data_IF_429518995209
#
_entry.id   IF_429518995209
#
_cell.length_a   1.000
_cell.length_b   1.000
_cell.length_c   1.000
_cell.angle_alpha   90.00
_cell.angle_beta   90.00
_cell.angle_gamma   90.00
#
_symmetry.space_group_name_H-M   'P 1'
#
loop_
_entity.id
_entity.type
_entity.pdbx_description
1 polymer ?
#
# COMPACT_ATOMS: atom_id res chain seq x y z
N UNK A 1 49.36 -16.94 6.24
CA UNK A 1 47.61 -16.81 6.70
C UNK A 1 47.36 -16.07 6.99
N UNK A 2 47.95 -15.07 8.19
CA UNK A 2 47.38 -13.67 8.37
C UNK A 2 47.91 -12.85 7.20
N UNK A 3 48.82 -12.46 6.70
CA UNK A 3 49.29 -11.49 5.60
C UNK A 3 48.43 -11.70 4.27
N UNK A 4 47.66 -12.98 4.45
CA UNK A 4 47.53 -13.47 2.92
C UNK A 4 45.64 -12.70 2.82
N UNK A 5 45.11 -13.08 4.09
CA UNK A 5 44.09 -12.74 4.15
C UNK A 5 43.66 -11.42 4.29
N UNK A 6 44.76 -10.68 5.02
CA UNK A 6 44.66 -9.08 5.03
C UNK A 6 44.69 -8.76 3.24
N UNK A 7 45.56 -8.99 2.24
CA UNK A 7 45.98 -8.49 0.95
C UNK A 7 44.54 -9.45 0.39
N UNK A 8 43.74 -10.24 0.65
CA UNK A 8 42.57 -10.58 0.08
C UNK A 8 41.79 -9.47 0.66
N UNK A 9 41.26 -9.35 1.85
CA UNK A 9 40.48 -8.35 2.29
C UNK A 9 40.60 -6.67 1.79
N UNK A 10 42.01 -6.73 1.27
CA UNK A 10 42.36 -5.08 0.72
C UNK A 10 41.80 -5.05 -0.49
N UNK A 11 41.83 -6.12 -1.09
CA UNK A 11 41.08 -6.31 -2.75
C UNK A 11 39.76 -6.28 -2.96
N UNK A 12 38.88 -6.50 -1.21
CA UNK A 12 37.62 -6.73 -1.25
C UNK A 12 37.34 -5.55 -1.53
N UNK A 13 37.92 -4.92 -0.48
CA UNK A 13 37.68 -2.91 0.06
C UNK A 13 37.88 -2.30 -1.17
N UNK A 14 38.72 -3.05 -2.11
CA UNK A 14 38.70 -1.77 -3.73
C UNK A 14 37.85 -2.27 -4.52
N UNK A 15 37.23 -3.59 -4.48
CA UNK A 15 35.90 -3.59 -4.95
C UNK A 15 34.88 -3.24 -4.83
N UNK A 16 34.41 -3.10 -3.15
CA UNK A 16 33.61 -2.34 -2.96
C UNK A 16 33.43 -0.72 -2.75
N UNK A 17 34.37 -0.36 -2.87
CA UNK A 17 34.83 1.22 -3.33
C UNK A 17 34.21 1.29 -4.78
N UNK A 18 34.58 0.47 -6.00
CA UNK A 18 34.35 0.62 -7.10
C UNK A 18 32.98 0.36 -7.22
N UNK A 19 32.52 -0.32 -6.33
CA UNK A 19 30.30 -0.71 -6.41
C UNK A 19 30.25 0.58 -5.78
N UNK A 20 30.76 1.42 -4.81
CA UNK A 20 30.04 2.46 -4.55
C UNK A 20 29.98 3.58 -5.70
N UNK A 21 31.48 3.67 -6.40
CA UNK A 21 31.73 4.97 -7.34
C UNK A 21 30.08 4.33 -8.56
N UNK A 22 30.38 3.13 -8.96
CA UNK A 22 29.03 2.69 -9.82
C UNK A 22 27.56 3.11 -9.00
N UNK A 23 27.64 2.80 -8.29
CA UNK A 23 26.36 3.07 -7.30
C UNK A 23 26.11 5.03 -7.80
N UNK A 24 26.77 5.26 -7.44
CA UNK A 24 27.21 6.84 -7.25
C UNK A 24 26.67 7.34 -8.74
N UNK A 25 27.45 6.74 -9.73
CA UNK A 25 26.94 6.93 -11.10
C UNK A 25 25.72 6.52 -12.05
N UNK A 26 24.50 5.53 -10.93
CA UNK A 26 23.91 5.14 -11.26
C UNK A 26 22.70 6.52 -10.85
N UNK A 27 22.84 6.58 -9.89
CA UNK A 27 22.09 7.77 -8.95
C UNK A 27 22.05 8.83 -9.74
N UNK A 28 23.24 9.64 -10.60
CA UNK A 28 22.99 10.68 -11.63
C UNK A 28 22.01 10.01 -12.74
N UNK A 29 22.24 8.99 -13.61
CA UNK A 29 21.57 8.62 -14.61
C UNK A 29 20.03 8.64 -13.90
N UNK A 30 20.09 8.19 -13.14
CA UNK A 30 18.36 8.36 -12.56
C UNK A 30 18.10 9.53 -12.34
N UNK A 31 18.43 10.58 -11.54
CA UNK A 31 18.24 11.76 -11.75
C UNK A 31 18.26 12.42 -13.35
N UNK A 32 18.69 12.14 -13.92
CA UNK A 32 18.97 12.54 -15.43
C UNK A 32 17.88 11.76 -16.15
N UNK A 33 17.26 10.59 -15.96
CA UNK A 33 16.28 9.63 -16.53
C UNK A 33 14.75 10.28 -15.58
N UNK A 34 14.61 10.85 -14.28
CA UNK A 34 13.66 11.66 -13.61
C UNK A 34 13.29 13.24 -14.30
N UNK A 35 14.08 13.41 -15.06
CA UNK A 35 13.73 14.91 -15.61
C UNK A 35 13.71 14.96 -16.68
N UNK A 36 13.89 13.67 -17.75
CA UNK A 36 13.31 13.00 -19.31
C UNK A 36 11.85 12.88 -18.78
N UNK A 37 11.38 12.28 -17.94
CA UNK A 37 10.25 11.37 -17.13
C UNK A 37 8.92 12.42 -17.13
N UNK A 38 9.66 13.34 -16.19
CA UNK A 38 9.24 14.67 -15.60
C UNK A 38 8.41 15.50 -16.56
N UNK A 39 9.31 15.65 -18.15
CA UNK A 39 9.40 16.72 -19.09
C UNK A 39 7.95 16.06 -19.75
N UNK A 40 7.91 14.57 -20.31
CA UNK A 40 7.39 14.06 -20.83
C UNK A 40 6.37 13.27 -20.34
N UNK A 41 6.13 13.07 -18.97
CA UNK A 41 4.50 12.75 -17.97
C UNK A 41 4.69 11.15 -18.00
N UNK A 42 6.24 10.52 -18.26
CA UNK A 42 5.87 8.85 -18.39
C UNK A 42 6.11 9.04 -16.89
N UNK A 43 5.31 7.29 -16.41
CA UNK A 43 5.19 6.88 -15.39
C UNK A 43 6.51 6.38 -14.93
N UNK A 44 6.95 6.73 -13.55
CA UNK A 44 8.18 6.16 -12.83
C UNK A 44 8.02 4.31 -13.27
N UNK A 45 7.45 4.02 -12.46
CA UNK A 45 7.19 2.78 -12.50
C UNK A 45 6.62 1.92 -13.69
N UNK A 46 7.83 1.24 -14.14
CA UNK A 46 7.12 0.39 -15.43
C UNK A 46 7.05 -0.97 -15.50
N UNK A 47 6.53 -2.00 -15.22
CA UNK A 47 7.07 -3.43 -14.78
C UNK A 47 7.32 -4.11 -15.71
N UNK A 48 7.00 -4.00 -16.83
CA UNK A 48 7.64 -4.46 -17.98
C UNK A 48 8.94 -4.44 -18.46
N UNK A 49 9.51 -2.92 -18.04
CA UNK A 49 10.88 -2.78 -18.27
C UNK A 49 11.87 -3.36 -17.15
N UNK A 50 11.25 -3.62 -16.20
CA UNK A 50 11.66 -3.85 -15.11
C UNK A 50 11.73 -5.27 -14.78
N UNK A 51 10.78 -6.08 -15.51
CA UNK A 51 11.07 -7.61 -15.43
C UNK A 51 11.73 -7.86 -16.74
N UNK A 52 11.82 -7.29 -17.81
CA UNK A 52 13.08 -7.41 -19.09
C UNK A 52 14.82 -7.10 -18.68
N UNK A 53 14.59 -6.22 -17.65
CA UNK A 53 16.00 -5.49 -17.39
C UNK A 53 16.66 -6.43 -16.62
N UNK A 54 15.56 -7.14 -15.47
CA UNK A 54 16.18 -8.01 -14.26
C UNK A 54 17.05 -9.77 -15.36
N UNK A 55 15.27 -9.45 -16.06
CA UNK A 55 15.64 -11.19 -16.86
C UNK A 55 16.94 -11.27 -17.93
N UNK A 56 17.40 -10.06 -18.54
CA UNK A 56 18.80 -10.07 -18.97
C UNK A 56 20.16 -9.97 -17.80
N UNK A 57 19.81 -8.98 -16.66
CA UNK A 57 21.05 -9.29 -15.90
C UNK A 57 21.47 -10.42 -15.35
N UNK A 58 20.32 -11.13 -15.44
CA UNK A 58 20.70 -12.49 -14.43
C UNK A 58 21.01 -13.89 -15.67
N UNK A 59 20.45 -13.38 -16.75
CA UNK A 59 21.30 -14.55 -17.83
C UNK A 59 22.73 -13.99 -17.75
N UNK A 60 23.27 -12.58 -17.82
CA UNK A 60 24.57 -12.36 -18.01
C UNK A 60 25.52 -12.60 -16.78
N UNK A 61 24.53 -12.69 -15.75
CA UNK A 61 25.01 -13.11 -14.20
C UNK A 61 25.43 -14.53 -14.98
N UNK A 62 24.82 -15.24 -14.99
CA UNK A 62 25.38 -16.69 -15.41
C UNK A 62 26.26 -16.99 -16.36
N UNK A 63 26.18 -16.12 -16.83
CA UNK A 63 27.61 -16.05 -17.94
C UNK A 63 29.17 -15.85 -16.94
N UNK A 64 29.14 -15.49 -16.10
CA UNK A 64 30.09 -14.53 -15.04
C UNK A 64 30.06 -15.42 -14.19
N UNK A 65 29.81 -16.46 -13.43
CA UNK A 65 29.52 -17.24 -12.23
C UNK A 65 28.91 -16.13 -11.10
N UNK A 66 28.48 -15.15 -11.22
CA UNK A 66 27.62 -14.65 -10.55
C UNK A 66 25.91 -15.41 -10.24
N UNK A 67 25.62 -15.66 -9.03
CA UNK A 67 24.11 -16.33 -8.69
C UNK A 67 23.43 -15.19 -9.19
N UNK A 68 22.43 -15.76 -9.99
CA UNK A 68 21.22 -14.72 -10.67
C UNK A 68 20.49 -14.04 -8.97
N UNK A 69 19.93 -14.87 -8.51
CA UNK A 69 19.68 -14.53 -7.39
C UNK A 69 20.11 -12.56 -6.28
N UNK A 70 21.66 -12.94 -6.41
CA UNK A 70 22.21 -11.95 -6.13
C UNK A 70 21.94 -10.76 -6.89
N UNK A 71 22.57 -10.68 -7.79
CA UNK A 71 22.20 -9.56 -8.92
C UNK A 71 20.72 -8.83 -8.82
N UNK A 72 19.97 -9.86 -8.78
CA UNK A 72 18.02 -9.32 -8.95
C UNK A 72 18.02 -8.70 -7.80
N UNK A 73 18.93 -9.41 -6.07
CA UNK A 73 18.27 -8.45 -5.23
C UNK A 73 19.10 -7.47 -4.85
N UNK A 74 20.63 -6.99 -5.56
CA UNK A 74 20.93 -5.61 -5.88
C UNK A 74 20.14 -5.25 -6.50
N UNK A 75 19.91 -5.50 -7.77
CA UNK A 75 19.10 -3.99 -8.62
C UNK A 75 17.83 -3.74 -8.07
N UNK A 76 17.47 -4.98 -7.25
CA UNK A 76 15.81 -4.58 -6.82
C UNK A 76 15.95 -3.03 -5.69
N UNK A 77 16.74 -3.25 -4.76
CA UNK A 77 17.12 -2.73 -3.68
C UNK A 77 17.63 -1.09 -4.60
N UNK A 78 18.48 -1.25 -5.00
CA UNK A 78 18.89 -0.15 -6.00
C UNK A 78 17.82 0.71 -6.85
N UNK A 79 16.90 -0.11 -7.63
CA UNK A 79 15.66 0.60 -8.24
C UNK A 79 14.84 1.37 -6.93
N UNK A 80 14.25 0.33 -5.82
CA UNK A 80 14.20 1.02 -4.97
C UNK A 80 14.32 2.82 -4.30
N UNK A 81 15.50 2.73 -4.75
CA UNK A 81 16.33 4.09 -4.08
C UNK A 81 15.88 4.68 -4.95
N UNK A 82 16.39 4.47 -6.41
CA UNK A 82 15.67 5.66 -7.57
C UNK A 82 14.50 5.64 -7.79
N UNK A 83 13.50 5.11 -6.78
CA UNK A 83 11.87 5.48 -6.70
C UNK A 83 11.95 6.76 -6.24
N UNK A 84 12.38 6.58 -5.08
CA UNK A 84 12.22 7.67 -3.45
C UNK A 84 13.03 8.94 -4.51
N UNK A 85 14.57 8.62 -4.98
CA UNK A 85 15.31 9.78 -5.37
C UNK A 85 14.42 10.59 -6.21
N UNK A 86 13.48 9.76 -7.36
CA UNK A 86 12.68 10.28 -8.43
C UNK A 86 12.00 11.53 -8.02
N UNK A 87 11.16 10.81 -7.01
CA UNK A 87 9.70 11.41 -6.02
C UNK A 87 10.37 13.01 -5.95
N UNK A 88 11.71 12.98 -5.60
CA UNK A 88 12.07 14.32 -4.81
C UNK A 88 12.14 15.77 -6.11
N UNK A 89 12.48 15.28 -7.44
CA UNK A 89 12.33 16.49 -8.34
C UNK A 89 11.29 16.91 -9.15
N UNK A 90 10.49 16.33 -8.97
CA UNK A 90 8.59 16.88 -8.92
C UNK A 90 8.32 16.25 -10.21
N UNK A 91 6.98 16.31 -10.49
CA UNK A 91 5.74 15.21 -11.38
C UNK A 91 5.83 16.42 -12.38
N UNK A 92 5.19 15.81 -13.75
CA UNK A 92 4.67 16.60 -14.75
C UNK A 92 3.13 17.04 -14.22
N UNK A 93 2.94 18.11 -14.26
CA UNK A 93 1.17 18.79 -13.75
C UNK A 93 0.67 17.64 -15.34
N UNK A 94 -0.26 17.28 -15.16
CA UNK A 94 -1.41 16.89 -16.49
C UNK A 94 -2.19 17.80 -17.11
N UNK A 95 -2.53 18.12 -15.50
CA UNK A 95 -3.81 19.49 -15.85
C UNK A 95 -3.68 21.05 -15.04
N UNK A 96 -2.60 21.73 -16.20
CA UNK A 96 -2.06 22.94 -15.60
C UNK A 96 -3.20 23.90 -15.36
N UNK A 97 -4.21 23.92 -15.69
CA UNK A 97 -5.73 24.84 -15.65
C UNK A 97 -6.13 24.21 -14.62
N UNK A 98 -5.94 23.77 -13.63
CA UNK A 98 -6.60 22.85 -12.97
C UNK A 98 -6.74 24.15 -11.51
N UNK A 99 -7.48 24.70 -11.23
CA UNK A 99 -7.82 25.77 -9.78
C UNK A 99 -7.21 24.79 -8.52
N UNK A 100 -7.19 25.69 -7.20
CA UNK A 100 -6.73 25.20 -6.48
C UNK A 100 -7.14 23.28 -5.36
N UNK A 101 -6.38 22.74 -5.12
CA UNK A 101 -7.03 21.20 -4.62
C UNK A 101 -6.89 21.65 -3.46
N UNK A 102 -8.48 21.38 -2.69
CA UNK A 102 -8.80 21.45 -1.31
C UNK A 102 -8.70 19.90 -0.54
N UNK A 103 -7.78 19.79 0.49
CA UNK A 103 -7.33 18.43 0.93
C UNK A 103 -8.21 18.78 2.53
N UNK A 104 -9.83 18.06 2.61
CA UNK A 104 -10.35 18.23 3.93
C UNK A 104 -9.54 16.65 4.77
N UNK A 105 -9.75 17.32 6.00
CA UNK A 105 -8.28 16.33 6.70
C UNK A 105 -6.68 16.19 6.50
N UNK A 106 -6.43 17.28 5.38
CA UNK A 106 -5.09 17.55 5.12
C UNK A 106 -4.24 17.40 5.67
N UNK A 107 -4.50 17.49 7.19
CA UNK A 107 -3.42 17.36 8.00
C UNK A 107 -2.79 15.94 8.84
N UNK A 108 -4.10 15.24 8.16
CA UNK A 108 -4.11 13.66 9.16
C UNK A 108 -2.81 13.18 7.89
N UNK A 109 -2.26 12.06 8.15
CA UNK A 109 -0.91 11.13 7.70
C UNK A 109 -1.65 10.71 5.97
N UNK A 110 -2.65 10.26 5.30
CA UNK A 110 -2.95 10.03 4.22
C UNK A 110 -3.06 11.59 3.57
N UNK A 111 -3.70 12.20 4.01
CA UNK A 111 -4.15 13.71 3.63
C UNK A 111 -2.83 14.71 2.61
N UNK A 112 -1.53 14.51 4.26
CA UNK A 112 -0.39 15.06 4.03
C UNK A 112 0.47 14.40 2.89
N UNK A 113 0.45 13.55 2.71
CA UNK A 113 0.89 12.37 1.59
C UNK A 113 0.32 12.65 0.50
N UNK A 114 -0.99 13.10 -0.24
CA UNK A 114 -1.45 13.31 -1.18
C UNK A 114 -1.41 14.41 -1.11
N UNK A 115 -1.42 15.41 -0.75
CA UNK A 115 -0.77 17.27 -0.20
C UNK A 115 0.47 16.89 -1.33
N UNK A 116 1.50 16.22 -0.50
CA UNK A 116 3.02 16.53 -1.01
C UNK A 116 3.13 15.90 -2.63
N UNK A 117 2.19 15.13 -2.85
CA UNK A 117 2.32 14.45 -4.35
C UNK A 117 1.94 15.53 -5.58
N UNK A 118 0.63 16.40 -4.90
CA UNK A 118 -0.17 16.95 -5.81
C UNK A 118 1.07 18.45 -6.10
N UNK A 119 2.14 18.90 -4.96
CA UNK A 119 2.81 19.65 -4.71
C UNK A 119 3.90 19.39 -5.58
N UNK A 120 4.03 18.35 -5.23
CA UNK A 120 5.55 17.48 -6.39
C UNK A 120 4.89 17.82 -7.49
N UNK A 121 3.46 17.53 -7.89
CA UNK A 121 3.64 17.84 -9.29
C UNK A 121 2.96 19.28 -9.88
N UNK A 122 3.46 20.27 -9.09
CA UNK A 122 2.82 21.77 -9.74
C UNK A 122 1.27 22.16 -9.33
N UNK A 123 0.45 21.55 -8.74
CA UNK A 123 -0.72 21.82 -7.98
C UNK A 123 -0.56 22.41 -6.83
N UNK A 124 -1.53 23.81 -7.04
CA UNK A 124 -1.71 24.65 -5.34
C UNK A 124 -2.87 23.35 -4.80
N UNK A 125 -1.95 23.55 -3.67
CA UNK A 125 -2.80 22.37 -2.54
C UNK A 125 -3.34 23.48 -1.07
N UNK A 126 -4.80 23.64 -0.89
CA UNK A 126 -4.89 24.22 0.55
C UNK A 126 -5.50 22.96 1.24
N UNK A 127 -5.22 23.22 2.57
CA UNK A 127 -5.74 22.55 3.75
C UNK A 127 -6.93 22.78 4.31
N UNK A 128 -7.90 22.12 4.54
CA UNK A 128 -9.34 22.39 5.55
C UNK A 128 -9.30 21.67 6.87
N UNK A 129 -9.12 21.71 7.75
CA UNK A 129 -9.09 21.30 9.10
C UNK A 129 -10.13 21.31 9.96
N UNK A 130 -10.39 20.75 11.21
CA UNK A 130 -11.56 20.91 12.12
C UNK A 130 -11.90 21.95 12.42
N UNK A 131 -10.90 23.10 12.89
CA UNK A 131 -10.64 24.43 12.68
C UNK A 131 -11.33 25.49 11.94
N UNK A 132 -10.76 24.70 10.40
CA UNK A 132 -11.05 26.01 9.65
C UNK A 132 -12.39 26.08 8.83
N UNK A 133 -13.69 25.03 9.58
CA UNK A 133 -14.67 25.14 9.08
C UNK A 133 -15.30 26.53 8.77
N UNK A 134 -15.24 27.76 9.98
CA UNK A 134 -15.78 28.80 9.83
C UNK A 134 -15.59 29.65 8.83
N UNK A 135 -14.11 29.56 7.97
CA UNK A 135 -13.62 29.53 6.61
C UNK A 135 -14.07 28.60 5.29
N UNK A 136 -14.54 27.70 5.50
CA UNK A 136 -15.52 26.28 4.77
C UNK A 136 -14.98 27.13 3.08
N UNK A 137 -16.57 27.93 3.27
CA UNK A 137 -16.85 28.58 2.09
C UNK A 137 -15.72 29.19 1.03
N UNK A 138 -14.83 30.28 1.91
CA UNK A 138 -13.90 30.93 1.54
C UNK A 138 -13.20 29.91 0.28
N UNK A 139 -12.15 28.86 1.50
CA UNK A 139 -11.07 27.95 0.65
C UNK A 139 -11.90 27.36 -0.50
N UNK A 140 -13.22 26.69 -0.54
CA UNK A 140 -13.60 25.95 -1.19
C UNK A 140 -14.10 26.93 -2.41
N UNK A 141 -14.86 28.05 -2.42
CA UNK A 141 -15.33 29.13 -3.45
C UNK A 141 -15.04 28.60 -4.92
N UNK A 142 -13.86 28.57 -5.02
CA UNK A 142 -12.57 28.74 -6.65
C UNK A 142 -11.73 27.42 -6.16
N UNK A 143 -12.48 26.28 -5.54
CA UNK A 143 -11.80 24.63 -5.70
C UNK A 143 -12.33 24.22 -7.05
N UNK A 144 -10.59 23.64 -7.39
CA UNK A 144 -11.06 22.92 -9.08
C UNK A 144 -10.98 21.58 -8.35
N UNK A 145 -10.78 20.71 -7.65
CA UNK A 145 -10.94 19.48 -6.72
C UNK A 145 -11.01 20.00 -5.10
N UNK A 146 -11.78 19.11 -4.36
CA UNK A 146 -11.78 18.90 -2.79
C UNK A 146 -11.84 17.24 -2.68
N UNK A 147 -11.07 17.10 -1.98
CA UNK A 147 -10.20 15.72 -1.90
C UNK A 147 -11.05 15.61 -0.43
N UNK A 148 -11.64 14.52 0.35
CA UNK A 148 -12.21 14.21 1.49
C UNK A 148 -10.77 13.00 2.32
N UNK A 149 -10.51 13.09 3.01
CA UNK A 149 -9.08 12.74 4.27
C UNK A 149 -9.24 12.37 5.36
N UNK A 150 -10.75 12.44 6.14
CA UNK A 150 -11.26 12.07 7.35
C UNK A 150 -11.41 10.68 7.85
N UNK A 151 -11.25 10.53 9.21
CA UNK A 151 -11.68 9.28 10.08
C UNK A 151 -12.98 8.69 9.06
N UNK A 152 -13.21 7.40 8.84
CA UNK A 152 -14.65 6.58 8.31
C UNK A 152 -15.65 7.53 8.76
N UNK A 153 -15.90 6.50 10.37
CA UNK A 153 -17.09 7.39 11.04
C UNK A 153 -17.84 8.75 10.91
N UNK A 154 -16.97 9.60 10.54
CA UNK A 154 -16.80 11.14 10.42
C UNK A 154 -17.12 11.56 8.64
N UNK A 155 -16.80 10.47 7.79
CA UNK A 155 -16.56 11.17 6.56
C UNK A 155 -17.78 11.29 5.30
N UNK A 156 -19.05 10.84 5.89
CA UNK A 156 -19.92 11.35 5.24
C UNK A 156 -21.01 11.99 5.82
N UNK A 157 -20.77 12.67 7.30
CA UNK A 157 -20.81 14.15 7.93
C UNK A 157 -20.73 15.08 7.08
N UNK A 158 -18.85 14.61 7.24
CA UNK A 158 -18.39 15.99 6.67
C UNK A 158 -18.37 16.40 5.30
N UNK A 159 -18.63 15.13 4.41
CA UNK A 159 -18.98 15.65 3.20
C UNK A 159 -20.54 16.13 3.16
N UNK A 160 -21.65 15.62 3.87
CA UNK A 160 -22.80 16.31 4.10
C UNK A 160 -22.61 17.76 4.51
N UNK A 161 -21.48 18.29 5.11
CA UNK A 161 -21.55 19.85 5.71
C UNK A 161 -20.73 20.37 4.61
N UNK A 162 -20.42 20.17 3.48
CA UNK A 162 -19.32 20.90 2.65
C UNK A 162 -20.57 21.79 1.99
N UNK A 163 -20.09 23.28 1.61
CA UNK A 163 -20.90 24.05 1.52
C UNK A 163 -20.68 23.94 -0.44
N UNK A 164 -22.00 24.76 -1.03
CA UNK A 164 -21.78 24.19 -2.27
C UNK A 164 -20.67 24.60 -3.23
N UNK A 165 -20.19 23.67 -3.48
CA UNK A 165 -18.85 23.88 -4.43
C UNK A 165 -19.25 24.10 -6.11
N UNK A 166 -17.73 24.08 -7.01
CA UNK A 166 -18.23 24.86 -8.34
C UNK A 166 -18.86 24.04 -8.83
N UNK A 167 -19.48 23.74 -9.76
CA UNK A 167 -20.26 22.86 -10.67
C UNK A 167 -19.21 21.87 -11.68
N UNK A 168 -17.82 22.68 -11.68
CA UNK A 168 -17.15 21.76 -12.44
C UNK A 168 -15.67 20.82 -11.51
N UNK A 169 -15.71 21.09 -10.27
CA UNK A 169 -15.24 20.91 -8.99
C UNK A 169 -15.09 19.15 -8.72
N UNK A 170 -14.05 18.82 -8.87
CA UNK A 170 -13.99 17.36 -8.83
C UNK A 170 -14.00 16.42 -7.06
N UNK A 171 -15.34 16.62 -6.91
CA UNK A 171 -14.88 15.83 -5.70
C UNK A 171 -14.36 14.14 -5.33
N UNK A 172 -13.64 14.12 -4.38
CA UNK A 172 -12.91 12.83 -4.44
C UNK A 172 -13.04 11.78 -2.61
N UNK A 173 -12.94 10.81 -2.39
CA UNK A 173 -12.76 10.68 -1.07
C UNK A 173 -11.29 9.59 -1.23
N UNK A 174 -11.19 9.22 -0.17
CA UNK A 174 -9.52 8.42 -0.01
C UNK A 174 -9.91 7.25 1.32
N UNK A 175 -11.18 6.81 1.76
CA UNK A 175 -11.78 6.20 2.85
C UNK A 175 -11.75 4.74 2.55
N UNK A 176 -11.02 4.25 3.47
CA UNK A 176 -11.37 2.43 2.98
C UNK A 176 -12.88 1.81 3.02
N UNK A 177 -13.56 2.43 2.66
CA UNK A 177 -15.29 1.89 2.43
C UNK A 177 -15.47 2.96 1.53
N UNK A 178 -16.11 2.12 0.51
CA UNK A 178 -16.33 3.33 -0.99
C UNK A 178 -18.32 3.45 -1.13
N UNK A 179 -19.31 2.69 -0.61
CA UNK A 179 -20.38 2.39 -0.91
C UNK A 179 -20.99 3.71 -0.03
N UNK A 180 -20.98 3.58 1.08
CA UNK A 180 -21.35 5.12 2.04
C UNK A 180 -20.28 6.35 1.23
N UNK A 181 -19.41 6.53 1.40
CA UNK A 181 -18.91 7.94 1.18
C UNK A 181 -19.30 8.76 -0.37
N UNK A 182 -18.60 6.94 -1.55
CA UNK A 182 -19.46 7.63 -2.66
C UNK A 182 -20.63 8.23 -2.97
N UNK A 183 -21.53 7.87 -2.23
CA UNK A 183 -23.37 8.03 -2.32
C UNK A 183 -23.24 9.51 -1.52
N UNK A 184 -22.62 9.69 -0.29
CA UNK A 184 -22.90 10.99 -0.10
C UNK A 184 -21.71 11.88 -0.67
N UNK A 185 -21.11 12.01 -0.73
CA UNK A 185 -20.41 12.63 -2.70
C UNK A 185 -21.49 12.97 -3.71
N UNK A 186 -21.94 12.04 -4.04
CA UNK A 186 -23.03 11.85 -5.30
C UNK A 186 -24.17 12.49 -4.60
N UNK A 187 -24.72 12.78 -3.88
CA UNK A 187 -25.88 13.52 -3.10
C UNK A 187 -25.76 15.12 -2.68
N UNK A 188 -24.07 14.95 -2.06
CA UNK A 188 -23.43 16.59 -2.14
C UNK A 188 -23.33 17.58 -3.26
N UNK A 189 -22.97 16.75 -3.81
CA UNK A 189 -22.19 17.46 -5.21
C UNK A 189 -22.73 16.80 -6.63
N UNK A 190 -23.16 18.14 -7.51
CA UNK A 190 -23.82 17.52 -8.86
C UNK A 190 -22.68 17.49 -9.93
N UNK A 191 -21.42 18.01 -9.56
CA UNK A 191 -20.20 17.55 -10.81
C UNK A 191 -19.44 16.72 -10.53
N UNK A 192 -18.79 16.47 -11.00
CA UNK A 192 -17.30 14.91 -11.29
C UNK A 192 -17.04 14.36 -9.70
N UNK A 193 -17.71 13.46 -9.71
CA UNK A 193 -17.02 12.49 -8.05
C UNK A 193 -16.40 10.92 -8.59
N UNK A 194 -15.91 10.77 -7.77
CA UNK A 194 -14.51 10.14 -7.91
C UNK A 194 -14.23 9.80 -6.42
N UNK A 195 -14.50 7.75 -6.07
CA UNK A 195 -13.87 7.25 -4.60
C UNK A 195 -12.61 6.77 -4.99
N UNK A 196 -11.67 6.93 -4.06
CA UNK A 196 -10.29 6.27 -4.37
C UNK A 196 -10.12 5.18 -2.85
N UNK A 197 -9.62 4.51 -2.67
CA UNK A 197 -9.07 3.49 -1.90
C UNK A 197 -7.48 3.36 -1.84
N UNK A 198 -6.64 4.34 -1.54
CA UNK A 198 -5.07 3.60 -1.68
C UNK A 198 -5.04 2.26 -0.75
N UNK A 199 -4.52 1.33 -1.01
CA UNK A 199 -4.12 0.25 -0.38
C UNK A 199 -3.02 -0.08 0.20
N UNK A 200 -2.23 1.10 1.20
CA UNK A 200 -1.52 1.19 1.50
C UNK A 200 -1.09 2.42 2.56
N UNK A 201 -0.47 2.04 3.83
CA UNK A 201 -0.49 2.90 4.89
C UNK A 201 0.45 4.65 4.28
N UNK A 202 0.30 5.99 4.68
CA UNK A 202 1.08 6.68 4.29
C UNK A 202 2.34 6.59 4.93
N UNK A 203 3.29 5.52 5.12
CA UNK A 203 4.57 5.20 5.48
C UNK A 203 5.31 4.88 4.60
N UNK A 204 4.38 4.92 2.85
CA UNK A 204 5.19 4.64 1.68
C UNK A 204 5.52 5.88 1.22
N UNK A 205 7.40 5.41 1.22
CA UNK A 205 7.93 6.61 0.50
C UNK A 205 8.36 6.51 -0.65
N UNK A 206 7.59 6.02 -1.48
CA UNK A 206 6.95 5.84 -2.50
C UNK A 206 5.55 5.22 -3.23
N UNK A 207 4.67 5.73 -3.97
CA UNK A 207 3.99 5.44 -4.74
C UNK A 207 4.19 4.20 -5.73
N UNK A 208 5.31 4.33 -6.04
CA UNK A 208 5.45 2.76 -6.99
C UNK A 208 5.41 1.84 -6.82
N UNK A 209 4.95 0.72 -7.11
CA UNK A 209 3.87 -0.39 -6.91
C UNK A 209 3.11 -0.42 -6.22
N UNK A 210 2.56 0.59 -5.46
CA UNK A 210 1.00 0.63 -4.87
C UNK A 210 -0.23 0.41 -5.41
N UNK A 211 -0.75 0.05 -4.60
CA UNK A 211 -2.08 -0.24 -5.29
C UNK A 211 -3.41 0.92 -5.24
N UNK A 212 -3.72 1.60 -5.77
CA UNK A 212 -5.02 2.66 -5.71
C UNK A 212 -6.44 1.91 -6.39
N UNK A 213 -7.52 1.64 -5.69
CA UNK A 213 -8.54 1.15 -6.29
C UNK A 213 -9.38 2.15 -6.62
N UNK A 214 -9.91 2.62 -7.61
CA UNK A 214 -10.80 3.61 -7.68
C UNK A 214 -12.51 3.41 -7.88
N UNK A 215 -13.36 3.98 -8.08
CA UNK A 215 -14.51 3.60 -7.85
C UNK A 215 -15.06 5.20 -8.65
N UNK A 216 -15.51 4.61 -9.68
CA UNK A 216 -16.64 5.79 -10.33
C UNK A 216 -17.81 6.36 -10.13
N UNK A 217 -17.83 7.26 -9.24
CA UNK A 217 -19.27 8.31 -8.85
C UNK A 217 -20.23 9.16 -10.49
N UNK A 218 -19.38 10.04 -10.71
CA UNK A 218 -20.41 11.19 -11.88
C UNK A 218 -19.15 11.54 -13.01
N UNK A 219 -19.76 11.55 -13.82
CA UNK A 219 -18.46 12.62 -15.05
C UNK A 219 -17.10 12.26 -15.38
N UNK A 220 -16.94 10.64 -14.99
CA UNK A 220 -15.86 10.19 -14.91
C UNK A 220 -14.35 10.30 -16.10
N UNK A 221 -15.26 10.95 -17.02
CA UNK A 221 -14.28 12.05 -18.13
C UNK A 221 -13.51 13.12 -18.00
N UNK A 222 -14.28 13.62 -16.74
CA UNK A 222 -13.60 14.85 -15.71
C UNK A 222 -12.22 14.59 -15.34
N UNK A 223 -11.72 13.79 -14.65
CA UNK A 223 -11.29 12.79 -13.56
C UNK A 223 -10.32 12.22 -14.46
N UNK A 224 -9.89 11.70 -15.71
CA UNK A 224 -9.29 10.41 -15.91
C UNK A 224 -8.13 11.07 -16.32
N UNK A 225 -7.55 12.79 -16.19
CA UNK A 225 -6.23 13.46 -15.86
C UNK A 225 -5.43 12.61 -14.65
N UNK A 226 -6.47 12.51 -13.57
CA UNK A 226 -6.20 12.38 -12.19
C UNK A 226 -5.40 11.15 -11.91
N UNK A 227 -6.39 10.43 -12.54
CA UNK A 227 -6.10 9.16 -12.72
C UNK A 227 -4.55 9.08 -13.17
N UNK A 228 -4.36 9.48 -14.67
CA UNK A 228 -3.16 9.35 -15.25
C UNK A 228 -2.17 9.95 -14.24
N UNK A 229 -2.82 10.96 -13.37
CA UNK A 229 -1.66 11.79 -13.00
C UNK A 229 -1.08 10.79 -11.49
N UNK A 230 -1.96 10.09 -10.89
CA UNK A 230 -1.61 9.03 -9.85
C UNK A 230 -0.98 7.73 -10.43
N UNK A 231 -0.90 7.38 -12.01
CA UNK A 231 0.15 6.92 -12.51
C UNK A 231 0.99 6.98 -12.53
N UNK A 232 1.34 8.05 -12.98
CA UNK A 232 2.90 8.98 -13.11
C UNK A 232 3.58 8.98 -11.91
N UNK A 233 2.67 8.83 -10.92
CA UNK A 233 3.32 8.74 -9.33
C UNK A 233 3.60 7.15 -9.38
N UNK A 234 3.52 6.22 -10.35
CA UNK A 234 4.07 5.01 -10.22
C UNK A 234 2.99 4.16 -9.55
N UNK A 235 1.90 4.21 -8.95
CA UNK A 235 0.61 3.50 -8.60
C UNK A 235 -0.04 2.86 -9.51
N UNK A 236 -0.60 1.48 -9.20
CA UNK A 236 -1.19 0.66 -10.25
C UNK A 236 -2.72 0.80 -9.85
N UNK A 237 -3.06 1.32 -10.61
CA UNK A 237 -4.63 1.79 -10.56
C UNK A 237 -5.85 0.16 -10.59
N UNK A 238 -6.63 -0.12 -9.92
CA UNK A 238 -7.87 -0.94 -10.11
C UNK A 238 -8.86 -0.37 -10.02
N UNK A 239 -9.58 -0.55 -11.40
CA UNK A 239 -11.05 -0.11 -11.15
C UNK A 239 -12.08 -0.80 -10.54
N UNK A 240 -13.21 -0.35 -9.70
CA UNK A 240 -14.16 -1.56 -9.32
C UNK A 240 -15.19 -0.77 -8.92
N UNK A 241 -16.37 -1.64 -9.27
CA UNK A 241 -17.80 -1.07 -8.25
C UNK A 241 -17.63 -0.75 -6.92
N UNK A 242 -17.93 0.07 -6.15
CA UNK A 242 -17.81 0.62 -4.51
C UNK A 242 -19.08 -0.31 -3.81
N UNK A 243 -19.72 -1.64 -4.50
CA UNK A 243 -20.73 -2.67 -3.99
C UNK A 243 -19.52 -3.58 -3.64
N UNK A 244 -18.97 -4.18 -5.13
CA UNK A 244 -17.73 -5.28 -5.15
C UNK A 244 -16.48 -4.94 -4.10
N UNK A 245 -16.16 -3.42 -4.29
CA UNK A 245 -15.17 -3.21 -3.49
C UNK A 245 -15.35 -3.54 -1.77
N UNK A 246 -16.28 -2.99 -1.55
CA UNK A 246 -17.01 -3.31 -0.14
C UNK A 246 -16.95 -4.90 0.44
N UNK A 247 -17.50 -5.57 -0.69
CA UNK A 247 -17.54 -7.11 -0.58
C UNK A 247 -16.07 -7.66 -0.85
N UNK A 248 -15.32 -7.38 -1.21
CA UNK A 248 -13.78 -7.78 -1.12
C UNK A 248 -12.88 -7.34 -0.27
N UNK A 249 -13.41 -6.08 0.37
CA UNK A 249 -12.88 -5.81 1.78
C UNK A 249 -13.30 -6.16 2.90
N UNK A 250 -14.34 -6.75 2.65
CA UNK A 250 -15.09 -7.79 3.88
C UNK A 250 -13.88 -9.12 4.34
N UNK A 251 -13.72 -9.58 3.28
CA UNK A 251 -12.40 -10.57 3.83
C UNK A 251 -11.04 -10.11 3.70
N UNK A 252 -10.74 -9.02 2.44
CA UNK A 252 -8.87 -8.64 3.07
C UNK A 252 -8.65 -7.90 4.04
N UNK A 253 -10.00 -7.00 4.41
CA UNK A 253 -9.33 -6.30 6.15
C UNK A 253 -10.21 -6.49 6.58
N UNK A 254 -11.69 -6.80 7.30
CA UNK A 254 -12.69 -7.00 8.02
C UNK A 254 -12.42 -7.98 8.64
N UNK A 255 -12.50 -9.34 7.79
CA UNK A 255 -12.26 -10.91 8.37
C UNK A 255 -10.50 -10.92 9.07
N UNK A 256 -9.66 -10.46 8.17
CA UNK A 256 -8.05 -10.33 8.61
C UNK A 256 -7.85 -9.74 9.76
N UNK A 257 -8.36 -8.31 9.80
CA UNK A 257 -8.06 -7.41 10.62
C UNK A 257 -8.79 -8.07 11.98
N UNK A 258 -9.63 -8.58 12.04
CA UNK A 258 -10.75 -9.30 13.28
C UNK A 258 -9.94 -10.54 13.66
N UNK A 259 -9.99 -11.14 13.09
CA UNK A 259 -8.99 -12.70 13.31
C UNK A 259 -7.55 -12.44 13.91
N UNK A 260 -6.55 -11.38 13.52
CA UNK A 260 -5.69 -11.06 13.88
C UNK A 260 -5.81 -10.65 15.19
N UNK A 261 -7.02 -9.44 15.43
CA UNK A 261 -7.17 -8.58 17.00
C UNK A 261 -7.99 -9.52 17.99
N UNK A 262 -8.55 -10.66 17.54
CA UNK A 262 -9.15 -11.54 18.55
C UNK A 262 -7.64 -12.71 18.78
N UNK A 263 -6.90 -13.57 17.57
CA UNK A 263 -5.48 -14.10 18.31
C UNK A 263 -4.73 -13.09 19.03
N UNK A 264 -4.33 -11.87 18.98
CA UNK A 264 -3.49 -10.94 19.82
C UNK A 264 -4.05 -10.47 21.09
N UNK A 265 -5.90 -10.15 21.24
CA UNK A 265 -6.35 -10.45 22.49
C UNK A 265 -5.84 -11.75 23.35
N UNK A 266 -6.59 -13.14 22.90
CA UNK A 266 -6.26 -14.26 23.31
C UNK A 266 -4.36 -14.29 23.59
N UNK A 267 -3.91 -14.13 23.11
CA UNK A 267 -1.99 -13.90 23.68
C UNK A 267 -2.14 -13.45 24.72
N UNK A 268 -3.02 -12.30 25.14
CA UNK A 268 -2.61 -11.40 25.87
C UNK A 268 -3.32 -11.79 27.05
N UNK A 269 -4.37 -12.67 27.07
CA UNK A 269 -5.80 -12.97 28.23
C UNK A 269 -4.82 -14.14 28.45
N UNK A 270 -3.85 -14.90 27.92
CA UNK A 270 -3.11 -16.38 27.77
C UNK A 270 -2.07 -16.13 28.87
N UNK A 271 -1.95 -14.69 28.82
CA UNK A 271 -0.19 -13.87 29.58
C UNK A 271 0.80 -14.51 29.25
N UNK A 272 0.44 -14.96 27.85
CA UNK A 272 1.84 -15.57 27.54
C UNK A 272 3.36 -14.67 27.27
N UNK A 273 4.26 -14.96 27.90
CA UNK A 273 5.86 -14.15 27.43
C UNK A 273 6.38 -14.26 26.06
N UNK A 274 6.04 -12.42 25.76
CA UNK A 274 6.71 -12.68 23.65
C UNK A 274 7.86 -12.97 23.82
N UNK A 275 9.06 -12.27 24.60
CA UNK A 275 10.02 -12.52 24.87
C UNK A 275 10.63 -14.53 24.55
N UNK A 276 10.10 -14.47 25.22
CA UNK A 276 10.58 -16.27 24.99
C UNK A 276 10.02 -17.03 24.37
N UNK A 277 8.90 -16.48 24.05
CA UNK A 277 7.93 -16.59 22.29
C UNK A 277 8.99 -16.85 20.93
N UNK A 278 9.52 -15.29 21.20
CA UNK A 278 10.43 -14.73 19.95
C UNK A 278 11.52 -15.53 20.25
N UNK A 279 12.53 -15.86 21.71
CA UNK A 279 13.89 -16.66 21.54
C UNK A 279 13.58 -17.84 21.50
N UNK A 280 12.19 -18.41 20.94
CA UNK A 280 12.11 -19.68 20.41
C UNK A 280 11.76 -19.77 18.53
N UNK A 281 11.46 -18.51 18.18
CA UNK A 281 10.97 -18.48 16.96
C UNK A 281 12.22 -18.62 15.99
N UNK A 282 12.01 -19.29 15.16
CA UNK A 282 12.73 -19.06 13.62
C UNK A 282 12.01 -17.56 12.82
N UNK A 283 12.74 -17.81 11.77
CA UNK A 283 12.50 -16.17 11.30
C UNK A 283 10.89 -16.32 10.48
N UNK A 284 10.53 -17.05 10.27
CA UNK A 284 9.28 -17.18 9.94
C UNK A 284 8.01 -16.94 11.31
N UNK A 285 8.48 -17.70 12.41
CA UNK A 285 7.62 -17.25 13.11
C UNK A 285 7.42 -16.02 13.87
N UNK A 286 8.85 -15.77 13.96
CA UNK A 286 9.23 -14.04 14.35
C UNK A 286 8.17 -13.22 13.43
N UNK A 287 7.99 -13.37 11.96
CA UNK A 287 7.21 -12.58 11.22
C UNK A 287 6.00 -12.82 11.36
N UNK A 288 5.21 -13.51 11.95
CA UNK A 288 3.91 -13.82 12.03
C UNK A 288 3.49 -13.30 13.48
N UNK A 289 4.41 -13.39 14.23
CA UNK A 289 4.35 -12.81 15.68
C UNK A 289 4.50 -11.15 15.17
N UNK A 290 5.24 -10.81 14.84
CA UNK A 290 5.74 -9.19 14.09
C UNK A 290 4.40 -8.72 13.09
N UNK A 291 3.58 -9.83 12.53
CA UNK A 291 1.98 -9.19 11.30
C UNK A 291 0.95 -9.32 12.84
N UNK A 292 1.13 -9.90 13.79
CA UNK A 292 0.21 -9.71 14.46
C UNK A 292 0.39 -8.30 15.59
N UNK A 293 1.76 -8.23 15.59
CA UNK A 293 1.98 -6.61 16.80
C UNK A 293 1.67 -5.85 15.87
N UNK A 294 1.89 -5.67 14.93
CA UNK A 294 2.25 -4.16 14.31
C UNK A 294 0.41 -4.13 14.15
N UNK A 295 -0.54 -4.61 13.93
CA UNK A 295 -1.61 -4.28 14.23
C UNK A 295 -2.43 -3.02 15.42
N UNK A 296 -1.30 -3.37 16.69
CA UNK A 296 -1.78 -3.12 17.79
C UNK A 296 -0.91 -1.65 17.88
N UNK A 297 0.32 -0.81 16.90
CA UNK A 297 0.98 -0.09 16.63
C UNK A 297 0.26 0.78 15.83
N UNK A 298 -1.21 0.55 15.55
CA UNK A 298 -1.95 1.46 14.59
C UNK A 298 -3.29 2.25 15.23
N UNK A 299 -3.51 2.79 14.56
CA UNK A 299 -5.27 3.30 15.14
C UNK A 299 -5.81 2.87 15.68
N UNK A 300 -6.76 2.29 16.37
CA UNK A 300 -7.42 0.99 16.81
C UNK A 300 -9.17 1.89 16.28
N UNK A 301 -9.22 3.13 16.69
CA UNK A 301 -10.26 3.30 15.85
C UNK A 301 -10.25 3.47 14.36
N UNK A 302 -9.80 3.26 13.42
CA UNK A 302 -9.55 3.02 12.33
C UNK A 302 -9.93 1.27 12.10
N UNK A 303 -9.57 0.67 13.25
CA UNK A 303 -9.85 -1.12 12.85
C UNK A 303 -11.63 -1.01 13.19
N UNK A 304 -12.03 0.14 14.47
CA UNK A 304 -13.13 -0.25 14.61
C UNK A 304 -14.33 0.13 12.98
N UNK A 305 -13.72 1.45 12.81
CA UNK A 305 -14.98 2.02 11.69
C UNK A 305 -14.80 0.61 10.75
N UNK A 306 -13.96 0.36 10.22
CA UNK A 306 -13.14 -1.11 9.28
C UNK A 306 -14.60 -1.87 9.57
N UNK A 307 -14.28 -2.83 10.60
CA UNK A 307 -14.46 -3.97 11.44
C UNK A 307 -16.34 -4.01 11.45
N UNK A 308 -16.92 -2.84 11.50
CA UNK A 308 -17.96 -2.27 12.12
C UNK A 308 -19.02 -1.50 11.32
N UNK A 309 -18.28 -1.26 10.14
CA UNK A 309 -18.87 -0.58 9.00
C UNK A 309 -20.38 -1.49 8.54
N UNK A 310 -20.17 -2.88 8.57
CA UNK A 310 -21.31 -3.44 7.80
C UNK A 310 -21.79 -4.18 8.52
N UNK A 311 -23.30 -4.67 8.50
CA UNK A 311 -23.98 -5.87 9.26
C UNK A 311 -23.18 -7.18 8.70
N UNK A 312 -22.76 -6.56 7.12
CA UNK A 312 -22.12 -8.20 6.06
C UNK A 312 -21.20 -8.92 7.16
N UNK A 313 -20.05 -7.52 7.45
CA UNK A 313 -18.70 -7.98 7.98
C UNK A 313 -19.05 -9.15 9.35
N UNK A 314 -20.31 -8.41 10.31
CA UNK A 314 -20.10 -9.11 11.48
C UNK A 314 -20.81 -10.66 10.84
N UNK A 315 -21.72 -10.72 9.76
CA UNK A 315 -22.20 -11.99 9.04
C UNK A 315 -21.15 -12.96 8.91
N UNK A 316 -20.00 -12.63 8.36
CA UNK A 316 -18.84 -13.32 7.80
C UNK A 316 -17.85 -13.50 8.78
N UNK A 317 -17.96 -12.78 10.06
CA UNK A 317 -17.10 -13.10 11.07
C UNK A 317 -17.72 -14.41 11.84
N UNK A 318 -19.10 -14.09 11.95
CA UNK A 318 -19.51 -15.31 12.56
C UNK A 318 -19.60 -16.31 11.86
N UNK A 319 -19.55 -16.56 10.41
CA UNK A 319 -19.56 -17.97 9.81
C UNK A 319 -17.81 -18.13 9.61
N UNK A 320 -17.33 -17.69 9.53
CA UNK A 320 -15.98 -17.71 10.39
C UNK A 320 -15.83 -18.69 11.76
N UNK A 321 -16.15 -18.05 12.56
CA UNK A 321 -16.06 -18.72 13.81
C UNK A 321 -17.08 -19.78 13.87
N UNK A 322 -17.88 -20.30 12.93
CA UNK A 322 -18.66 -21.50 12.76
C UNK A 322 -17.31 -22.15 12.03
N UNK A 323 -16.75 -22.03 11.19
CA UNK A 323 -15.82 -22.81 10.54
C UNK A 323 -14.39 -23.19 11.62
N UNK A 324 -14.40 -22.00 12.22
CA UNK A 324 -13.22 -22.88 13.72
C UNK A 324 -13.80 -23.40 14.36
N UNK A 325 -15.04 -23.54 15.07
CA UNK A 325 -15.65 -24.44 15.85
C UNK A 325 -15.71 -26.30 14.81
N UNK A 326 -16.15 -25.76 13.69
CA UNK A 326 -16.55 -27.51 13.33
C UNK A 326 -14.64 -27.88 12.64
N UNK A 327 -13.80 -27.20 12.98
CA UNK A 327 -12.63 -27.51 12.51
C UNK A 327 -11.81 -28.14 14.18
N UNK A 328 -12.45 -27.71 15.26
CA UNK A 328 -11.95 -28.19 16.47
C UNK A 328 -12.58 -29.23 16.72
N UNK A 329 -13.72 -29.92 16.06
CA UNK A 329 -14.42 -31.02 15.93
C UNK A 329 -13.59 -32.02 15.62
N UNK A 330 -12.45 -31.75 14.04
CA UNK A 330 -11.95 -32.44 13.80
C UNK A 330 -10.77 -32.84 14.37
N UNK A 331 -9.87 -32.46 15.59
CA UNK A 331 -9.24 -32.31 16.88
C UNK A 331 -9.99 -33.13 18.19
N UNK A 332 -10.96 -33.01 18.06
CA UNK A 332 -11.83 -33.70 19.38
C UNK A 332 -12.18 -34.90 19.25
N UNK A 333 -12.36 -35.23 17.94
CA UNK A 333 -12.35 -36.45 17.25
C UNK A 333 -11.10 -37.41 17.45
N UNK A 334 -9.85 -36.75 17.30
CA UNK A 334 -8.88 -37.18 17.00
C UNK A 334 -8.69 -37.93 15.23
N UNK A 335 -9.73 -37.04 14.35
CA UNK A 335 -9.64 -37.84 12.71
C UNK A 335 -8.87 -36.99 12.33
N UNK A 336 -7.74 -38.06 11.81
CA UNK A 336 -6.63 -36.96 11.41
C UNK A 336 -6.57 -37.48 9.56
N UNK A 337 -7.87 -38.14 9.18
CA UNK A 337 -7.70 -38.21 7.77
C UNK A 337 -8.19 -36.78 7.13
N UNK A 338 -10.23 -36.92 8.31
CA UNK A 338 -10.98 -35.84 7.87
C UNK A 338 -10.14 -34.43 7.56
N UNK A 339 -8.75 -34.09 8.78
CA UNK A 339 -8.47 -33.32 8.74
C UNK A 339 -7.14 -33.02 7.37
N UNK A 340 -7.03 -33.93 6.90
CA UNK A 340 -5.87 -34.18 6.13
C UNK A 340 -6.65 -33.61 4.68
N UNK A 341 -7.58 -34.39 4.74
CA UNK A 341 -8.58 -34.34 3.65
C UNK A 341 -9.63 -32.76 3.53
N UNK A 342 -9.56 -32.18 4.89
CA UNK A 342 -9.81 -30.70 4.81
C UNK A 342 -8.87 -29.51 4.35
N UNK A 343 -7.74 -29.88 4.63
CA UNK A 343 -6.28 -29.59 4.18
C UNK A 343 -6.31 -28.97 2.62
N UNK A 344 -5.92 -30.70 2.06
CA UNK A 344 -6.18 -31.36 0.38
C UNK A 344 -7.36 -30.07 -0.67
N UNK A 345 -8.68 -29.81 0.08
CA UNK A 345 -9.45 -29.24 -0.37
C UNK A 345 -9.15 -27.80 -0.21
N UNK A 346 -8.38 -27.32 1.03
CA UNK A 346 -7.71 -25.97 1.12
C UNK A 346 -6.71 -25.86 0.03
N UNK A 347 -5.95 -26.16 -0.14
CA UNK A 347 -4.98 -26.39 -1.02
C UNK A 347 -5.66 -26.55 -2.70
N UNK A 348 -6.02 -27.55 -2.88
CA UNK A 348 -7.00 -26.77 -4.05
C UNK A 348 -7.39 -25.88 -4.56
N UNK A 349 -7.84 -24.98 -3.75
CA UNK A 349 -8.28 -23.86 -4.04
C UNK A 349 -7.90 -22.77 -3.84
N UNK A 350 -6.57 -23.11 -3.27
CA UNK A 350 -5.87 -21.74 -3.52
C UNK A 350 -4.99 -22.05 -4.54
N UNK A 351 -4.37 -23.41 -4.64
CA UNK A 351 -4.22 -23.71 -6.62
C UNK A 351 -2.44 -23.81 -6.94
N UNK A 352 -1.98 -23.10 -7.80
CA UNK A 352 -0.70 -22.37 -7.85
C UNK A 352 -0.44 -21.46 -7.56
N UNK A 353 -1.40 -20.95 -6.17
CA UNK A 353 -0.84 -19.63 -5.46
C UNK A 353 -0.31 -20.20 -4.35
N UNK A 354 -0.64 -21.36 -3.75
CA UNK A 354 0.03 -21.99 -2.50
C UNK A 354 1.44 -21.90 -2.46
N UNK A 355 2.59 -22.80 -4.09
CA UNK A 355 3.33 -23.13 -4.54
C UNK A 355 4.21 -21.67 -4.40
N UNK A 356 3.39 -20.44 -5.01
CA UNK A 356 3.79 -19.43 -5.67
C UNK A 356 4.32 -18.23 -4.29
N UNK A 357 3.13 -18.17 -3.09
CA UNK A 357 3.35 -18.00 -1.85
C UNK A 357 4.25 -18.02 -0.66
N UNK A 358 4.58 -19.91 -1.22
CA UNK A 358 5.62 -20.31 -0.35
C UNK A 358 7.07 -19.76 -1.32
N UNK A 359 7.52 -19.45 -2.32
CA UNK A 359 8.33 -19.07 -2.89
C UNK A 359 8.83 -17.76 -2.39
N UNK A 360 7.57 -16.83 -2.62
CA UNK A 360 7.58 -15.53 -2.29
C UNK A 360 7.94 -15.37 -0.86
N UNK A 361 7.52 -15.97 -0.11
CA UNK A 361 7.77 -15.90 1.60
C UNK A 361 9.50 -16.11 2.02
N UNK A 362 9.80 -17.52 1.20
CA UNK A 362 11.12 -17.86 1.43
C UNK A 362 11.86 -16.49 1.07
N UNK A 363 11.78 -15.65 -0.26
CA UNK A 363 12.40 -14.46 -0.40
C UNK A 363 12.49 -13.67 0.54
N UNK A 364 10.99 -13.21 1.25
CA UNK A 364 10.43 -11.94 2.13
C UNK A 364 11.54 -12.59 3.81
N UNK A 365 11.48 -13.95 3.87
CA UNK A 365 12.14 -14.30 5.13
C UNK A 365 13.64 -14.44 4.77
N UNK A 366 14.33 -14.68 3.96
CA UNK A 366 15.66 -13.96 3.69
C UNK A 366 16.14 -12.83 4.51
N UNK A 367 15.62 -12.30 3.74
CA UNK A 367 15.59 -10.57 3.69
C UNK A 367 15.51 -9.87 5.53
N UNK A 368 14.48 -10.44 5.87
CA UNK A 368 14.00 -10.39 7.08
C UNK A 368 15.08 -10.84 7.85
N UNK A 369 15.75 -12.17 7.48
CA UNK A 369 16.92 -12.52 8.69
C UNK A 369 17.82 -11.68 8.27
N UNK A 370 18.49 -11.50 7.12
CA UNK A 370 19.76 -10.52 7.20
C UNK A 370 19.78 -9.13 7.27
N UNK A 371 18.50 -8.87 8.09
CA UNK A 371 18.40 -7.60 8.54
C UNK A 371 18.38 -7.67 10.38
N UNK A 372 18.78 -9.05 10.80
CA UNK A 372 18.91 -8.69 11.95
C UNK A 372 20.19 -8.45 12.99
N UNK A 373 19.74 -7.33 13.77
CA UNK A 373 21.11 -7.09 14.61
C UNK A 373 21.67 -8.25 14.68
#
# INVERSE_FOLDING_TARGET
MVAELTALRDQIDEVDKALLGLLARRLELVAEVGEVKSKYGLPIYVPEREATMLASRRKEAESLGVPPDLIEDVLRRVMRESYSSENDKGFKTLCPELRPVVIVGGGGQMGQLFAKMLTLSGYQVRILEKEDWAQADALLADAGMVIVSVPIHVTEQVIAKLPTLPDDCILVDLASVKSGPLQAMLTAHKGPVLGLHPMFGPDSGSLAKQVVVWCDGRQPEAYQWFLEQIQVWGARLHRISAVEHDQNMAFIQALRHFATFAYGLHLAEENVQLEQLLALSSPIYRLELAMVGRLFAQDPQLYADIIMSSSSNLALIKRYYQRFGEAIGLLEQGDKQAFIDSFRKVEHWFGDYAQRFQSESRVLLRQANDSRP
#
